data_IF_620150679596
#
_entry.id   IF_620150679596
#
_cell.length_a   1.000
_cell.length_b   1.000
_cell.length_c   1.000
_cell.angle_alpha   90.00
_cell.angle_beta   90.00
_cell.angle_gamma   90.00
#
_symmetry.space_group_name_H-M   'P 1'
#
loop_
_entity.id
_entity.type
_entity.pdbx_description
1 polymer ?
#
# COMPACT_ATOMS: atom_id res chain seq x y z
N UNK A 1 13.57 -1.74 -43.44
CA UNK A 1 13.19 -2.54 -42.48
C UNK A 1 14.11 -2.02 -41.39
N UNK A 2 13.55 -1.27 -39.63
CA UNK A 2 13.94 -0.77 -39.25
C UNK A 2 13.71 -0.68 -37.76
N UNK A 3 12.67 -0.55 -38.09
CA UNK A 3 11.84 0.69 -36.45
C UNK A 3 10.37 -0.49 -36.38
N UNK A 4 9.72 -0.64 -37.14
CA UNK A 4 8.32 -1.59 -36.88
C UNK A 4 8.82 -2.59 -36.20
N UNK A 5 9.86 -3.44 -36.72
CA UNK A 5 10.39 -4.81 -36.15
C UNK A 5 10.80 -4.57 -34.71
N UNK A 6 11.97 -3.39 -34.56
CA UNK A 6 12.06 -3.24 -33.45
C UNK A 6 11.07 -3.28 -31.91
N UNK A 7 9.87 -2.28 -32.39
CA UNK A 7 8.36 -2.37 -31.40
C UNK A 7 7.70 -3.30 -31.18
N UNK A 8 7.56 -4.06 -32.02
CA UNK A 8 6.77 -5.50 -32.25
C UNK A 8 7.81 -6.34 -31.01
N UNK A 9 8.94 -6.41 -31.46
CA UNK A 9 9.76 -6.87 -30.32
C UNK A 9 9.86 -7.25 -28.98
N UNK A 10 10.03 -5.69 -29.01
CA UNK A 10 9.49 -5.11 -27.51
C UNK A 10 8.55 -4.96 -26.74
N UNK A 11 7.67 -5.37 -27.47
CA UNK A 11 5.78 -5.43 -26.81
C UNK A 11 5.84 -6.76 -26.88
N UNK A 12 6.29 -7.34 -27.50
CA UNK A 12 6.57 -9.30 -27.13
C UNK A 12 7.30 -9.30 -25.85
N UNK A 13 8.38 -8.70 -25.34
CA UNK A 13 9.30 -9.20 -24.40
C UNK A 13 8.34 -8.39 -23.10
N UNK A 14 7.74 -7.51 -23.00
CA UNK A 14 6.88 -7.04 -21.92
C UNK A 14 5.93 -7.99 -21.52
N UNK A 15 4.85 -8.13 -23.10
CA UNK A 15 3.47 -9.37 -22.68
C UNK A 15 4.38 -10.56 -22.14
N UNK A 16 5.79 -11.06 -22.05
CA UNK A 16 5.86 -12.52 -22.01
C UNK A 16 6.56 -12.71 -20.24
N UNK A 17 6.11 -11.38 -19.46
CA UNK A 17 6.13 -11.93 -18.13
C UNK A 17 5.10 -12.72 -17.79
N UNK A 18 4.53 -13.92 -17.83
CA UNK A 18 3.40 -14.58 -17.68
C UNK A 18 3.58 -14.90 -16.08
N UNK A 19 3.33 -14.24 -15.36
CA UNK A 19 3.21 -14.79 -13.91
C UNK A 19 1.73 -15.75 -13.89
N UNK A 20 2.11 -17.03 -13.07
CA UNK A 20 1.25 -18.07 -13.22
C UNK A 20 -0.51 -17.81 -12.39
N UNK A 21 -0.57 -16.95 -12.22
CA UNK A 21 -1.70 -16.25 -11.96
C UNK A 21 -2.64 -15.19 -12.66
N UNK A 22 -2.01 -14.68 -13.91
CA UNK A 22 -2.05 -14.11 -15.33
C UNK A 22 -1.91 -12.60 -14.78
N UNK A 23 -1.51 -12.00 -15.95
CA UNK A 23 -0.85 -10.67 -16.46
C UNK A 23 -1.75 -9.79 -15.88
N UNK A 24 -1.74 -8.89 -14.98
CA UNK A 24 -2.62 -7.33 -14.84
C UNK A 24 -2.60 -6.54 -15.92
N UNK A 25 -2.87 -6.98 -17.01
CA UNK A 25 -3.57 -5.72 -18.60
C UNK A 25 -4.48 -4.75 -17.98
N UNK A 26 -3.82 -3.21 -18.04
CA UNK A 26 -4.51 -2.19 -17.97
C UNK A 26 -5.20 -2.51 -19.39
N UNK A 27 -6.63 -2.84 -18.49
CA UNK A 27 -7.57 -2.96 -19.47
C UNK A 27 -8.55 -3.96 -19.48
N UNK A 28 -8.43 -4.92 -18.45
CA UNK A 28 -9.13 -5.89 -18.26
C UNK A 28 -10.17 -5.72 -17.44
N UNK A 29 -11.22 -6.35 -17.42
CA UNK A 29 -12.96 -5.29 -17.08
C UNK A 29 -12.92 -5.63 -15.74
N UNK A 30 -12.61 -4.85 -14.56
CA UNK A 30 -12.92 -4.21 -13.16
C UNK A 30 -13.83 -4.50 -13.22
N UNK A 31 -14.86 -5.71 -12.94
CA UNK A 31 -16.10 -5.90 -12.55
C UNK A 31 -16.13 -7.22 -11.88
N UNK A 32 -15.27 -7.63 -11.03
CA UNK A 32 -15.20 -8.41 -9.42
C UNK A 32 -14.81 -7.59 -8.43
N UNK A 33 -16.31 -7.49 -7.80
CA UNK A 33 -16.40 -7.19 -6.43
C UNK A 33 -15.23 -7.99 -5.51
N UNK A 34 -14.09 -7.13 -5.37
CA UNK A 34 -12.98 -8.06 -4.85
C UNK A 34 -13.70 -8.68 -3.39
N UNK A 35 -12.92 -10.37 -2.94
CA UNK A 35 -13.42 -10.82 -1.91
C UNK A 35 -12.73 -10.04 -1.40
N UNK A 36 -12.92 -10.25 0.37
CA UNK A 36 -11.23 -10.28 1.51
C UNK A 36 -10.14 -10.70 0.95
N UNK A 37 -10.46 -12.05 0.85
CA UNK A 37 -9.61 -12.98 0.16
C UNK A 37 -8.85 -12.49 -1.04
N UNK A 38 -9.20 -12.25 -1.67
CA UNK A 38 -8.81 -11.64 -3.06
C UNK A 38 -7.52 -10.08 -3.15
N UNK A 39 -8.53 -9.03 -1.91
CA UNK A 39 -7.51 -7.95 -1.56
C UNK A 39 -6.38 -8.47 -1.02
N UNK A 40 -7.12 -8.99 0.35
CA UNK A 40 -5.66 -9.75 0.75
C UNK A 40 -4.46 -10.88 0.11
N UNK A 41 -4.61 -11.43 -1.30
CA UNK A 41 -3.71 -11.93 -2.31
C UNK A 41 -2.75 -10.42 -3.18
N UNK A 42 -3.85 -9.97 -3.54
CA UNK A 42 -3.04 -8.28 -4.07
C UNK A 42 -2.71 -7.79 -3.03
N UNK A 43 -2.79 -7.72 -2.03
CA UNK A 43 -1.78 -6.89 -1.06
C UNK A 43 -0.70 -7.89 -1.10
N UNK A 44 -0.95 -9.18 -0.55
CA UNK A 44 0.90 -9.94 -0.55
C UNK A 44 1.72 -9.52 -1.69
N UNK A 45 0.93 -9.68 -3.10
CA UNK A 45 1.85 -9.23 -4.32
C UNK A 45 2.70 -7.92 -4.15
N UNK A 46 1.59 -6.90 -3.86
CA UNK A 46 2.02 -5.63 -3.17
C UNK A 46 3.47 -5.65 -2.08
N UNK A 47 3.46 -6.13 -1.21
CA UNK A 47 4.14 -6.68 0.03
C UNK A 47 5.34 -7.06 -0.73
N UNK A 48 5.09 -7.91 -1.53
CA UNK A 48 6.89 -8.87 -2.20
C UNK A 48 7.34 -7.81 -2.77
N UNK A 49 6.41 -7.30 -3.93
CA UNK A 49 7.20 -5.98 -4.83
C UNK A 49 7.46 -4.99 -4.24
N UNK A 50 7.80 -4.34 -3.22
CA UNK A 50 8.64 -3.29 -2.38
C UNK A 50 8.88 -3.60 -0.90
N UNK A 51 9.61 -5.35 -0.94
CA UNK A 51 9.90 -5.86 0.14
C UNK A 51 9.35 -5.70 1.54
N UNK A 52 8.26 -5.39 1.78
CA UNK A 52 7.57 -5.43 2.61
C UNK A 52 7.32 -6.51 3.45
N UNK A 53 7.68 -6.63 4.83
CA UNK A 53 7.30 -8.16 5.90
C UNK A 53 5.63 -7.53 6.10
N UNK A 54 5.26 -6.99 6.35
CA UNK A 54 3.53 -7.12 6.30
C UNK A 54 2.97 -5.75 5.71
N UNK A 55 1.26 -6.35 5.47
CA UNK A 55 0.56 -5.26 5.69
C UNK A 55 -0.43 -5.16 6.40
N UNK A 56 -1.14 -4.06 6.28
CA UNK A 56 -2.88 -3.95 6.50
C UNK A 56 -3.65 -3.39 5.76
N UNK A 57 -5.03 -3.45 5.87
CA UNK A 57 -5.45 -2.37 5.50
C UNK A 57 -7.06 -1.71 6.43
N UNK A 58 -6.83 -0.63 6.82
CA UNK A 58 -7.79 0.06 7.66
C UNK A 58 -9.16 0.83 6.93
N UNK A 59 -10.21 0.61 7.62
CA UNK A 59 -10.96 2.03 7.18
C UNK A 59 -10.45 3.00 8.10
N UNK A 60 -10.71 4.41 7.95
CA UNK A 60 -11.10 5.52 8.47
C UNK A 60 -12.40 5.48 8.76
N UNK A 61 -12.48 5.99 10.32
CA UNK A 61 -13.64 5.95 11.03
C UNK A 61 -14.31 6.90 10.34
N UNK A 62 -16.16 6.79 10.76
CA UNK A 62 -16.14 8.43 9.45
C UNK A 62 -16.41 9.28 11.00
N UNK A 63 -16.75 9.09 12.27
CA UNK A 63 -16.42 10.04 13.05
C UNK A 63 -15.49 10.94 13.58
N UNK A 64 -15.32 12.54 13.11
CA UNK A 64 -14.79 13.12 13.82
C UNK A 64 -14.52 13.11 14.82
N UNK A 65 -15.37 13.48 15.62
CA UNK A 65 -14.99 13.24 17.57
C UNK A 65 -14.42 11.63 18.04
N UNK A 66 -14.52 10.61 16.98
CA UNK A 66 -13.69 9.25 17.30
C UNK A 66 -12.75 9.11 16.14
N UNK A 67 -11.61 9.77 15.97
CA UNK A 67 -11.24 9.76 14.88
C UNK A 67 -10.01 8.06 15.21
N UNK A 68 -10.36 7.50 14.47
CA UNK A 68 -9.78 6.07 14.71
C UNK A 68 -9.64 4.98 13.44
N UNK A 69 -8.54 4.29 13.57
CA UNK A 69 -8.44 3.32 12.71
C UNK A 69 -9.12 1.92 12.47
N UNK A 70 -9.96 1.41 11.65
CA UNK A 70 -10.57 0.15 12.12
C UNK A 70 -9.81 -1.02 10.72
N UNK A 71 -9.29 -1.83 11.60
CA UNK A 71 -8.42 -3.07 10.68
C UNK A 71 -9.86 -4.16 10.02
N UNK A 72 -9.75 -3.95 8.77
CA UNK A 72 -10.05 -4.48 8.01
C UNK A 72 -9.80 -6.40 7.47
N UNK A 73 -8.11 -6.15 7.58
CA UNK A 73 -7.13 -7.56 7.47
C UNK A 73 -6.31 -6.88 7.12
N UNK A 74 -5.24 -8.36 8.00
CA UNK A 74 -3.83 -7.55 7.84
C UNK A 74 -2.69 -8.85 7.34
N UNK A 75 -1.57 -9.19 7.08
CA UNK A 75 -1.03 -10.03 6.74
C UNK A 75 -1.29 -11.33 7.48
N UNK A 76 -1.78 -11.40 8.41
CA UNK A 76 -1.68 -12.64 9.23
C UNK A 76 -3.23 -13.16 9.00
N UNK A 77 -4.05 -12.73 8.24
CA UNK A 77 -5.59 -13.25 7.33
C UNK A 77 -5.67 -14.43 7.58
N UNK A 78 -6.91 -15.54 8.33
CA UNK A 78 -7.77 -14.69 8.49
C UNK A 78 -7.66 -14.70 10.05
N UNK A 79 -5.98 -14.47 10.67
CA UNK A 79 -5.75 -14.54 12.18
C UNK A 79 -5.94 -12.42 11.99
N UNK A 80 -4.85 -11.82 13.07
CA UNK A 80 -4.97 -10.45 12.95
C UNK A 80 -3.17 -10.44 13.91
N UNK A 81 -2.86 -9.58 12.91
CA UNK A 81 -1.05 -9.45 13.51
C UNK A 81 -0.95 -8.45 14.91
N UNK A 82 0.13 -8.70 15.85
CA UNK A 82 0.05 -7.67 16.64
C UNK A 82 0.47 -5.98 16.30
N UNK A 83 1.16 -5.88 15.51
CA UNK A 83 1.40 -4.64 14.67
C UNK A 83 0.00 -4.51 14.43
N UNK A 84 -1.36 -4.34 13.85
CA UNK A 84 -2.67 -4.16 13.50
C UNK A 84 -2.93 -3.63 15.00
N UNK A 85 -3.08 -4.14 16.07
CA UNK A 85 -3.42 -3.11 17.04
C UNK A 85 -3.07 -2.04 17.76
N UNK A 86 -1.47 -2.04 17.57
CA UNK A 86 -0.35 -0.92 17.48
C UNK A 86 -1.49 0.01 16.88
N UNK A 87 -1.82 -0.22 15.42
CA UNK A 87 -1.76 0.78 14.09
C UNK A 87 -3.74 1.27 14.42
N UNK A 88 -4.24 0.57 14.89
CA UNK A 88 -5.81 0.66 15.30
C UNK A 88 -6.01 1.50 16.71
N UNK A 89 -4.64 1.43 17.39
CA UNK A 89 -4.91 2.08 18.22
C UNK A 89 -4.79 3.86 18.54
N UNK A 90 -4.55 4.45 19.66
CA UNK A 90 -4.29 5.81 19.24
C UNK A 90 -3.79 6.64 18.89
N UNK A 91 -2.39 5.98 18.57
CA UNK A 91 -1.13 6.52 17.60
C UNK A 91 -1.62 6.59 15.87
N UNK A 92 -3.08 6.68 15.72
CA UNK A 92 -3.35 6.81 14.52
C UNK A 92 -4.22 8.06 14.22
N UNK A 93 -4.13 8.55 15.51
CA UNK A 93 -5.80 10.50 15.15
C UNK A 93 -4.95 11.08 14.07
N UNK A 94 -3.33 11.12 14.25
CA UNK A 94 -2.86 12.20 12.79
C UNK A 94 -3.14 11.36 11.62
N UNK A 95 -2.63 10.31 11.27
CA UNK A 95 -2.62 9.95 9.94
C UNK A 95 -4.10 9.26 9.65
N UNK A 96 -4.98 9.84 10.66
CA UNK A 96 -6.93 9.55 10.25
C UNK A 96 -6.73 11.17 9.95
N UNK A 97 -6.75 11.94 10.36
CA UNK A 97 -6.93 13.29 10.04
C UNK A 97 -6.26 13.72 8.68
N UNK A 98 -5.11 12.97 8.33
CA UNK A 98 -4.63 13.19 7.09
C UNK A 98 -5.02 12.85 5.98
N UNK A 99 -5.43 11.35 6.18
CA UNK A 99 -6.57 10.55 4.95
C UNK A 99 -7.35 10.88 4.80
N UNK A 100 -7.82 12.17 5.47
CA UNK A 100 -9.64 12.65 5.12
C UNK A 100 -9.02 13.85 4.28
N UNK A 101 -8.00 14.09 4.17
CA UNK A 101 -8.07 15.65 3.28
C UNK A 101 -6.75 15.98 2.22
N UNK A 102 -5.83 14.46 2.39
CA UNK A 102 -4.62 14.08 1.73
C UNK A 102 -4.55 12.82 0.68
N UNK A 103 -3.79 12.72 0.29
CA UNK A 103 -3.67 10.86 -0.64
C UNK A 103 -2.39 11.15 -0.50
N UNK A 104 -1.83 12.12 -0.07
CA UNK A 104 0.00 12.04 0.26
C UNK A 104 0.47 10.83 0.93
N UNK A 105 1.51 9.69 0.66
CA UNK A 105 1.75 8.74 1.93
C UNK A 105 2.42 9.39 2.58
N UNK A 106 2.33 8.63 3.79
CA UNK A 106 3.16 8.96 5.10
C UNK A 106 4.25 8.07 5.26
N UNK A 107 5.21 8.18 6.06
CA UNK A 107 5.93 7.36 6.36
C UNK A 107 6.86 7.27 7.76
N UNK A 108 7.10 6.25 8.10
CA UNK A 108 7.84 6.76 9.44
C UNK A 108 9.30 5.44 9.60
N UNK A 109 10.03 5.78 10.25
CA UNK A 109 11.12 4.67 10.80
C UNK A 109 11.93 5.18 12.32
N UNK A 110 11.33 3.88 12.62
CA UNK A 110 11.51 3.72 14.34
C UNK A 110 12.12 2.45 14.34
N UNK A 111 12.69 1.44 13.63
CA UNK A 111 13.47 0.39 14.24
C UNK A 111 14.43 0.00 14.62
N UNK A 112 15.26 1.12 14.29
CA UNK A 112 16.76 1.47 14.55
C UNK A 112 17.38 0.77 13.87
N UNK A 113 17.47 0.26 12.47
CA UNK A 113 18.20 -0.01 11.79
C UNK A 113 18.87 1.35 10.82
N UNK A 114 20.37 1.01 11.02
CA UNK A 114 21.02 1.89 10.15
C UNK A 114 20.22 1.92 8.15
N UNK A 115 20.30 2.94 7.56
CA UNK A 115 19.59 3.12 6.08
C UNK A 115 18.32 2.81 5.94
N UNK A 116 17.54 2.42 6.83
CA UNK A 116 16.30 2.13 7.11
C UNK A 116 15.49 3.86 6.85
N UNK A 117 15.64 4.51 7.24
CA UNK A 117 15.13 5.74 6.84
C UNK A 117 15.41 6.74 5.81
N UNK A 118 16.86 6.41 5.11
CA UNK A 118 17.33 6.76 4.07
C UNK A 118 15.95 6.50 2.73
N UNK A 119 15.50 4.98 2.75
CA UNK A 119 14.89 4.95 1.86
C UNK A 119 13.40 5.80 1.83
N UNK A 120 13.09 5.93 2.67
CA UNK A 120 11.67 7.05 3.05
C UNK A 120 11.88 8.49 2.90
N UNK A 121 13.39 8.78 3.04
CA UNK A 121 13.77 10.12 3.02
C UNK A 121 13.93 10.75 1.45
N UNK A 122 14.32 9.67 0.70
CA UNK A 122 14.61 9.80 -0.78
C UNK A 122 13.37 10.38 -1.62
N UNK A 123 11.88 9.73 -1.32
CA UNK A 123 10.82 10.24 -1.68
C UNK A 123 9.84 11.51 -1.64
N UNK A 124 9.82 11.71 -2.83
CA UNK A 124 10.09 13.38 -3.10
C UNK A 124 8.61 13.85 -2.46
N UNK A 125 7.50 12.81 -2.18
CA UNK A 125 6.12 13.70 -1.70
C UNK A 125 5.08 12.37 -0.86
N UNK A 126 6.43 11.56 -0.18
CA UNK A 126 5.92 11.15 0.86
C UNK A 126 6.39 11.77 2.55
N UNK A 127 5.44 12.37 3.26
CA UNK A 127 5.89 12.79 3.94
C UNK A 127 5.94 12.38 5.59
N UNK A 128 7.19 12.86 6.54
CA UNK A 128 7.06 12.00 7.54
C UNK A 128 5.60 12.30 8.56
N UNK A 129 6.17 10.81 9.41
CA UNK A 129 4.54 10.55 10.67
C UNK A 129 5.06 10.53 11.88
N UNK A 130 4.51 10.24 12.95
CA UNK A 130 5.31 9.58 13.69
C UNK A 130 5.08 7.95 14.13
N UNK A 131 5.84 6.79 14.38
CA UNK A 131 5.07 5.50 14.08
C UNK A 131 3.99 5.44 14.51
N UNK A 132 3.21 4.43 13.77
CA UNK A 132 1.91 4.04 13.54
C UNK A 132 1.99 2.81 15.00
N UNK A 133 3.17 1.52 14.70
CA UNK A 133 3.79 0.86 15.31
C UNK A 133 4.99 0.69 16.24
N UNK A 134 5.09 0.72 17.23
CA UNK A 134 6.54 1.23 18.26
C UNK A 134 7.67 0.30 17.55
N UNK A 135 9.11 0.54 17.17
CA UNK A 135 10.29 -0.65 16.45
C UNK A 135 9.95 -0.94 15.06
N UNK A 136 8.87 -0.23 14.37
CA UNK A 136 8.55 -0.08 13.28
C UNK A 136 9.22 0.26 12.02
N UNK A 137 9.06 0.70 10.99
CA UNK A 137 9.15 1.09 9.67
C UNK A 137 8.03 0.66 8.60
N UNK A 138 7.44 1.97 8.35
CA UNK A 138 6.32 1.44 6.98
C UNK A 138 5.94 2.93 6.75
N UNK A 139 5.40 2.50 5.80
CA UNK A 139 4.56 3.27 5.06
C UNK A 139 2.80 3.33 4.94
N UNK A 140 2.07 4.20 5.03
CA UNK A 140 0.74 4.60 5.21
C UNK A 140 0.33 5.44 4.01
N UNK A 141 -0.56 4.50 2.82
CA UNK A 141 -1.03 4.96 1.64
C UNK A 141 -2.48 5.60 1.91
N UNK A 142 -3.14 6.41 1.88
CA UNK A 142 -4.44 7.01 1.98
C UNK A 142 -5.18 6.72 0.93
N UNK A 143 -6.39 5.87 0.75
CA UNK A 143 -6.96 5.28 -0.24
C UNK A 143 -8.57 5.91 -0.07
N UNK A 144 -9.13 5.73 -0.96
CA UNK A 144 -10.47 6.20 -0.88
C UNK A 144 -11.64 5.06 -1.93
N UNK A 145 -12.86 4.86 -1.23
CA UNK A 145 -13.99 4.52 -2.47
C UNK A 145 -14.95 5.42 -2.28
N UNK A 146 -16.14 4.59 -2.87
CA UNK A 146 -17.17 5.40 -3.33
C UNK A 146 -18.28 5.91 -2.31
N UNK A 147 -18.47 6.91 -2.19
CA UNK A 147 -19.66 7.73 -0.91
C UNK A 147 -18.70 7.89 -0.06
N UNK A 148 -17.55 8.68 -0.12
CA UNK A 148 -16.64 9.32 0.71
C UNK A 148 -15.87 8.26 1.50
N UNK A 149 -15.85 7.26 1.32
CA UNK A 149 -15.41 6.06 2.33
C UNK A 149 -13.55 6.49 2.57
N UNK A 150 -12.88 6.68 3.61
CA UNK A 150 -11.21 6.53 3.49
C UNK A 150 -10.90 5.36 3.84
N UNK A 151 -9.79 4.72 3.87
CA UNK A 151 -9.00 3.74 4.31
C UNK A 151 -7.65 4.50 4.17
N UNK A 152 -6.66 3.49 4.97
CA UNK A 152 -5.73 3.33 4.92
C UNK A 152 -4.92 2.05 4.58
N UNK A 153 -3.78 1.85 3.87
CA UNK A 153 -2.82 0.68 3.62
C UNK A 153 -2.12 0.94 3.74
N UNK A 154 -1.51 -0.05 5.13
CA UNK A 154 0.35 -0.23 5.22
C UNK A 154 1.02 -0.77 5.15
N UNK A 155 2.12 -0.81 5.30
CA UNK A 155 3.16 -1.70 4.76
C UNK A 155 4.45 -1.36 5.46
N UNK A 156 4.83 -2.46 6.24
CA UNK A 156 5.80 -2.44 7.27
C UNK A 156 6.77 -3.59 6.97
N UNK A 157 7.81 -2.97 7.17
CA UNK A 157 9.53 -3.88 6.89
C UNK A 157 10.85 -2.98 6.96
N UNK A 158 11.97 -3.61 7.52
CA UNK A 158 12.98 -3.01 7.88
C UNK A 158 13.71 -2.70 6.49
N UNK A 159 13.38 -3.65 5.81
CA UNK A 159 14.21 -3.87 3.95
C UNK A 159 13.52 -3.36 3.26
N UNK A 160 12.39 -2.34 3.12
CA UNK A 160 11.29 -1.93 2.17
C UNK A 160 12.55 -1.22 1.02
N UNK A 161 12.42 -1.78 -0.18
CA UNK A 161 12.93 -1.02 -1.68
C UNK A 161 11.52 0.18 -2.07
N UNK A 162 12.21 1.40 -2.02
CA UNK A 162 10.71 2.18 -2.21
C UNK A 162 11.65 3.12 -3.75
N UNK A 163 10.93 3.79 -4.68
CA UNK A 163 11.36 4.32 -4.93
C UNK A 163 9.83 5.65 -5.64
N UNK A 164 10.03 6.51 -6.41
CA UNK A 164 8.78 7.49 -6.41
C UNK A 164 7.89 7.12 -7.35
N UNK A 165 8.67 6.01 -8.63
CA UNK A 165 7.96 5.74 -9.74
C UNK A 165 7.14 4.60 -8.65
N UNK A 166 7.84 3.38 -8.29
CA UNK A 166 7.02 2.53 -7.29
C UNK A 166 6.21 2.68 -5.96
N UNK A 167 6.66 4.00 -5.89
CA UNK A 167 5.44 4.61 -4.70
C UNK A 167 4.25 4.77 -5.29
N UNK A 168 4.49 5.51 -6.94
CA UNK A 168 3.17 5.99 -7.45
C UNK A 168 2.21 4.55 -7.54
N UNK A 169 3.30 3.43 -8.35
CA UNK A 169 2.65 2.29 -8.84
C UNK A 169 1.63 1.40 -7.59
N UNK A 170 2.86 1.11 -6.51
CA UNK A 170 1.65 0.55 -5.60
C UNK A 170 0.20 1.50 -4.99
N UNK A 171 0.61 2.87 -4.71
CA UNK A 171 -0.78 3.09 -4.18
C UNK A 171 -1.74 3.87 -5.48
N UNK A 172 -1.69 2.96 -6.43
CA UNK A 172 -2.29 3.34 -8.04
C UNK A 172 -2.91 1.86 -7.56
N UNK A 173 -2.41 0.53 -7.09
CA UNK A 173 -2.69 -0.65 -6.86
C UNK A 173 -3.59 -1.14 -5.99
N UNK A 174 -3.34 0.00 -4.81
CA UNK A 174 -3.93 0.24 -3.50
C UNK A 174 -5.32 0.67 -3.75
N UNK A 175 -5.42 1.79 -4.38
CA UNK A 175 -6.73 2.13 -5.19
C UNK A 175 -7.84 1.18 -5.78
N UNK A 176 -7.05 0.18 -6.78
CA UNK A 176 -8.14 -0.87 -7.24
C UNK A 176 -7.98 -1.89 -6.43
N UNK A 177 -7.81 -1.97 -5.28
CA UNK A 177 -8.28 -3.17 -4.21
C UNK A 177 -9.91 -2.97 -4.39
N UNK A 178 -10.68 -1.68 -4.76
CA UNK A 178 -11.76 -1.27 -3.87
C UNK A 178 -12.57 -0.79 -5.18
N UNK A 179 -12.45 -1.15 -6.84
CA UNK A 179 -12.79 -1.00 -8.07
C UNK A 179 -13.10 -2.09 -8.70
#
# INVERSE_FOLDING_TARGET
MKHAQVKEAAAALFNDQRNPFGAFSLGSETHHAATIPDAVRRCRWIAVDINASAFGLYFVSPSPERARLVACFDSDYPSTAVATKFISGANGEDVVRHSRVSTAPRWWADDGIAGSRQVFQSLAWAEPTAPLAPGTNGIALPVHADRGQCGLVVFLGSEMALSDDTLCEIHARSFALFA
#
